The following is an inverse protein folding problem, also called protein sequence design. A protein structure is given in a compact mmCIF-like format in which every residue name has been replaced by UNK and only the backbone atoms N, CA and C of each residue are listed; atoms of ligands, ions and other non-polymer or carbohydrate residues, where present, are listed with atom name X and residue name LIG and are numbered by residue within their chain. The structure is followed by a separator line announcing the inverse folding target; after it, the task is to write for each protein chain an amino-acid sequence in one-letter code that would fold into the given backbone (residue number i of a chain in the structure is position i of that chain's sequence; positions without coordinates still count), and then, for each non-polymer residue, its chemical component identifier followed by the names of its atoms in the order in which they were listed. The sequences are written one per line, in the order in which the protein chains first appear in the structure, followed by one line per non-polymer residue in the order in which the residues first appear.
data_IF_703867177210
#
_entry.id   IF_703867177210
#
_cell.length_a   1.000
_cell.length_b   1.000
_cell.length_c   1.000
_cell.angle_alpha   90.00
_cell.angle_beta   90.00
_cell.angle_gamma   90.00
#
_symmetry.space_group_name_H-M   'P 1'
#
loop_
_entity.id
_entity.type
_entity.pdbx_description
1 polymer ?
#
# COMPACT_ATOMS: atom_id res chain seq x y z
N UNK A 1 -44.24 -12.00 -0.70
CA UNK A 1 -44.40 -11.57 0.21
C UNK A 1 -44.03 -10.18 0.56
N UNK A 2 -44.32 -9.14 -0.13
CA UNK A 2 -43.79 -7.62 0.27
C UNK A 2 -43.97 -7.40 1.37
N UNK A 3 -43.32 -7.18 2.16
CA UNK A 3 -43.01 -7.02 4.58
C UNK A 3 -44.21 -6.00 4.46
N UNK A 4 -45.33 -6.18 5.49
CA UNK A 4 -46.33 -5.21 5.90
C UNK A 4 -45.77 -3.97 6.14
N UNK A 5 -44.28 -3.76 6.70
CA UNK A 5 -43.75 -2.74 7.10
C UNK A 5 -43.33 -1.84 6.44
N UNK A 6 -43.10 -2.30 5.57
CA UNK A 6 -42.78 -0.74 3.91
C UNK A 6 -44.16 -0.22 3.30
N UNK A 7 -45.41 -0.73 3.80
CA UNK A 7 -46.66 -0.59 3.31
C UNK A 7 -47.26 1.09 3.88
N UNK A 8 -46.57 1.08 5.43
CA UNK A 8 -46.53 2.31 6.50
C UNK A 8 -45.40 3.58 6.39
N UNK A 9 -45.94 4.19 5.05
CA UNK A 9 -44.94 5.64 4.82
C UNK A 9 -44.02 5.87 5.99
N UNK A 10 -44.86 6.46 7.36
CA UNK A 10 -43.89 6.91 8.38
C UNK A 10 -43.14 5.84 8.66
N UNK A 11 -42.70 4.54 8.71
CA UNK A 11 -41.95 3.25 8.98
C UNK A 11 -40.89 3.47 7.90
N UNK A 12 -41.11 3.34 6.23
CA UNK A 12 -40.33 3.53 5.21
C UNK A 12 -39.43 4.63 5.28
N UNK A 13 -40.10 5.63 5.85
CA UNK A 13 -39.68 7.11 5.20
C UNK A 13 -38.59 7.13 7.18
N UNK A 14 -38.74 5.98 7.99
CA UNK A 14 -37.70 6.43 9.35
C UNK A 14 -36.56 5.53 9.07
N UNK A 15 -36.80 4.40 8.05
CA UNK A 15 -35.86 2.77 7.39
C UNK A 15 -35.05 4.29 6.51
N UNK A 16 -35.01 4.61 5.59
CA UNK A 16 -34.55 5.32 4.45
C UNK A 16 -33.66 6.40 5.04
N UNK A 17 -33.94 7.31 6.80
CA UNK A 17 -33.26 8.24 7.07
C UNK A 17 -32.23 7.27 7.86
N UNK A 18 -32.69 6.32 8.56
CA UNK A 18 -31.14 5.05 9.08
C UNK A 18 -30.07 4.93 8.22
N UNK A 19 -30.73 4.34 6.91
CA UNK A 19 -29.76 3.98 5.60
C UNK A 19 -28.69 5.13 5.08
N UNK A 20 -29.70 6.00 5.24
CA UNK A 20 -28.88 7.36 4.48
C UNK A 20 -27.89 7.37 5.59
N UNK A 21 -27.83 7.91 6.86
CA UNK A 21 -26.88 8.14 8.24
C UNK A 21 -26.11 6.56 7.96
N UNK A 22 -26.45 5.54 8.11
CA UNK A 22 -25.32 4.49 7.93
C UNK A 22 -24.39 4.64 6.73
N UNK A 23 -25.04 5.24 5.28
CA UNK A 23 -24.13 5.12 3.93
C UNK A 23 -23.55 6.10 4.26
N UNK A 24 -23.96 7.67 5.11
CA UNK A 24 -23.01 8.36 5.38
C UNK A 24 -21.69 8.62 6.37
N UNK A 25 -22.16 7.71 7.44
CA UNK A 25 -21.32 6.95 8.18
C UNK A 25 -19.92 6.05 7.84
N UNK A 26 -20.47 5.24 7.05
CA UNK A 26 -19.57 4.70 6.37
C UNK A 26 -18.36 5.23 5.22
N UNK A 27 -19.21 6.38 4.57
CA UNK A 27 -18.36 6.99 3.81
C UNK A 27 -17.16 8.18 4.46
N UNK A 28 -17.96 8.36 5.61
CA UNK A 28 -16.62 8.61 6.94
C UNK A 28 -15.73 8.22 7.26
N UNK A 29 -15.91 7.07 7.38
CA UNK A 29 -14.68 6.16 8.14
C UNK A 29 -13.83 5.35 6.62
N UNK A 30 -14.71 5.20 5.64
CA UNK A 30 -13.83 4.91 4.30
C UNK A 30 -13.00 6.22 4.37
N UNK A 31 -13.32 7.67 3.95
CA UNK A 31 -12.51 8.46 3.91
C UNK A 31 -10.99 8.72 5.04
N UNK A 32 -11.43 8.12 5.93
CA UNK A 32 -10.53 7.81 7.19
C UNK A 32 -9.01 7.23 7.22
N UNK A 33 -9.59 6.03 6.06
CA UNK A 33 -8.00 4.68 6.04
C UNK A 33 -7.28 5.27 5.41
N UNK A 34 -6.04 5.44 6.24
CA UNK A 34 -4.76 6.20 5.81
C UNK A 34 -4.36 4.80 5.31
N UNK A 35 -3.31 5.41 4.08
CA UNK A 35 -2.25 4.49 3.02
C UNK A 35 -0.95 4.49 3.92
N UNK A 36 -0.11 3.61 3.41
CA UNK A 36 1.37 3.88 4.37
C UNK A 36 2.18 4.54 3.09
N UNK A 37 2.83 5.36 4.06
CA UNK A 37 4.25 6.51 3.75
C UNK A 37 5.39 5.58 3.83
N UNK A 38 5.34 4.63 4.73
CA UNK A 38 7.09 4.00 4.87
C UNK A 38 6.33 2.72 5.31
N UNK A 39 7.09 1.49 4.70
CA UNK A 39 7.12 0.34 4.62
C UNK A 39 8.45 -0.20 5.15
N UNK A 40 9.17 -0.71 6.55
CA UNK A 40 9.95 -1.76 6.92
C UNK A 40 9.83 -2.65 5.86
N UNK A 41 10.97 -2.94 5.27
CA UNK A 41 11.30 -4.08 4.70
C UNK A 41 13.04 -5.02 5.15
N UNK A 42 12.88 -6.00 4.08
CA UNK A 42 14.74 -6.80 4.31
C UNK A 42 15.25 -6.89 2.62
N UNK A 43 16.30 -5.46 2.59
CA UNK A 43 16.61 -5.28 1.21
C UNK A 43 17.51 -6.44 0.96
N UNK A 44 17.53 -7.59 0.55
CA UNK A 44 18.26 -9.15 -0.35
C UNK A 44 19.09 -8.21 -1.53
N UNK A 45 20.28 -9.06 -1.82
CA UNK A 45 21.21 -9.14 -3.13
C UNK A 45 21.27 -10.93 -3.30
N UNK A 46 21.29 -10.51 -4.19
CA UNK A 46 21.58 -12.02 -5.04
C UNK A 46 23.28 -12.27 -5.32
N UNK A 47 23.55 -13.84 -5.70
CA UNK A 47 24.25 -14.02 -6.12
C UNK A 47 25.10 -13.32 -7.16
N UNK A 48 23.91 -12.74 -8.09
CA UNK A 48 24.29 -11.75 -9.02
C UNK A 48 24.32 -10.08 -8.95
N UNK A 49 24.27 -9.93 -7.77
CA UNK A 49 24.55 -8.27 -7.43
C UNK A 49 23.17 -7.98 -7.40
N UNK A 50 22.58 -8.64 -8.22
CA UNK A 50 20.02 -8.18 -8.01
C UNK A 50 20.11 -7.66 -6.72
N UNK A 51 19.60 -6.47 -6.29
CA UNK A 51 18.96 -6.25 -5.44
C UNK A 51 17.37 -5.71 -5.06
N UNK A 52 17.03 -6.29 -4.34
CA UNK A 52 15.67 -6.96 -4.37
C UNK A 52 14.96 -7.21 -2.93
N UNK A 53 13.27 -6.88 -2.64
CA UNK A 53 13.05 -7.51 -1.50
C UNK A 53 11.34 -7.96 -2.19
N UNK A 54 11.28 -8.88 -1.00
CA UNK A 54 9.78 -9.32 -0.71
C UNK A 54 9.12 -8.83 0.35
N UNK A 55 7.69 -8.34 -0.46
CA UNK A 55 7.13 -6.75 0.61
C UNK A 55 5.60 -7.88 0.19
N UNK A 56 5.12 -7.45 1.23
CA UNK A 56 3.02 -8.08 1.32
C UNK A 56 2.29 -6.97 0.54
N UNK A 57 2.08 -8.01 0.26
CA UNK A 57 1.31 -7.18 -1.30
C UNK A 57 -0.59 -6.33 -1.29
N UNK A 58 -0.42 -5.90 0.40
CA UNK A 58 -1.03 -5.18 1.16
C UNK A 58 -0.71 -3.51 0.48
N UNK A 59 0.58 -3.35 -0.12
CA UNK A 59 1.32 -2.08 -0.62
C UNK A 59 0.85 -1.99 -1.68
N UNK A 60 0.59 -2.90 -2.63
CA UNK A 60 0.75 -3.15 -4.19
C UNK A 60 0.40 -2.01 -4.70
N UNK A 61 -0.93 -1.19 -4.76
CA UNK A 61 -1.66 -0.39 -5.09
C UNK A 61 -1.04 0.88 -4.79
N UNK A 62 -0.17 1.22 -3.69
CA UNK A 62 0.38 2.11 -2.86
C UNK A 62 1.94 2.69 -3.56
N UNK A 63 2.29 1.41 -4.45
CA UNK A 63 3.61 0.98 -5.30
C UNK A 63 3.45 2.73 -6.75
N UNK A 64 4.84 2.99 -6.92
CA UNK A 64 4.46 4.28 -8.04
C UNK A 64 6.29 4.11 -8.52
N UNK A 65 6.59 4.15 -10.00
CA UNK A 65 7.81 4.54 -10.45
C UNK A 65 8.42 5.25 -9.23
N UNK A 66 8.34 6.31 -8.71
CA UNK A 66 8.91 7.03 -8.05
C UNK A 66 9.01 6.99 -6.40
N UNK A 67 8.51 5.44 -6.16
CA UNK A 67 9.13 4.95 -5.21
C UNK A 67 10.43 4.39 -4.70
N UNK A 68 11.00 4.77 -3.84
CA UNK A 68 12.20 3.95 -3.15
C UNK A 68 12.40 3.69 -2.34
N UNK A 69 13.32 2.83 -2.26
CA UNK A 69 14.22 2.36 -1.05
C UNK A 69 15.49 3.09 -0.59
N UNK A 70 15.33 3.28 0.80
CA UNK A 70 16.55 3.95 1.35
C UNK A 70 16.84 2.76 3.30
N UNK A 71 18.15 2.73 2.64
CA UNK A 71 19.10 1.86 4.30
C UNK A 71 19.86 2.82 4.32
N UNK A 72 20.75 2.57 5.37
CA UNK A 72 22.18 3.16 5.97
C UNK A 72 23.20 2.03 5.92
N UNK A 73 24.07 3.05 5.68
CA UNK A 73 25.46 2.27 5.00
C UNK A 73 26.20 2.84 5.51
N UNK A 74 27.80 2.60 6.27
CA UNK A 74 28.66 3.24 7.50
C UNK A 74 28.33 5.10 6.97
N UNK A 75 27.26 5.69 8.00
CA UNK A 75 26.62 6.55 8.19
C UNK A 75 25.94 7.32 7.31
N UNK A 76 25.69 6.95 6.33
CA UNK A 76 25.42 7.32 4.97
C UNK A 76 24.11 6.93 4.55
N UNK A 77 22.46 7.60 4.38
CA UNK A 77 21.67 7.36 3.75
C UNK A 77 21.82 6.84 2.07
N UNK A 78 21.78 5.61 1.95
CA UNK A 78 21.75 5.14 0.43
C UNK A 78 20.28 5.16 0.05
N UNK A 79 20.62 5.39 -0.97
CA UNK A 79 18.96 5.40 -1.61
C UNK A 79 19.11 4.49 -3.17
N UNK A 80 17.78 3.85 -3.48
CA UNK A 80 18.20 2.50 -4.50
C UNK A 80 16.16 3.07 -4.71
N UNK A 81 16.39 3.57 -6.11
CA UNK A 81 15.26 3.55 -7.00
C UNK A 81 14.37 1.94 -7.45
N UNK A 82 13.14 2.15 -7.81
CA UNK A 82 12.53 0.64 -7.83
C UNK A 82 12.54 1.14 -9.45
N UNK A 83 13.13 -0.62 -10.11
CA UNK A 83 13.18 -1.04 -11.67
C UNK A 83 11.83 -1.31 -12.02
N UNK A 84 11.53 -2.51 -11.22
CA UNK A 84 10.44 -2.97 -11.00
C UNK A 84 9.83 -4.12 -10.29
N UNK A 85 8.53 -4.71 -10.55
CA UNK A 85 7.49 -5.30 -10.08
C UNK A 85 7.63 -6.57 -10.75
N UNK A 86 7.97 -7.86 -9.78
CA UNK A 86 8.27 -8.83 -10.13
C UNK A 86 6.85 -9.98 -9.59
N UNK A 87 7.27 -11.24 -9.99
CA UNK A 87 6.21 -11.92 -9.50
C UNK A 87 5.08 -11.55 -8.45
N UNK A 88 3.83 -11.57 -8.64
CA UNK A 88 2.88 -10.85 -8.29
C UNK A 88 1.97 -11.87 -7.77
N UNK A 89 2.52 -12.58 -6.27
CA UNK A 89 0.94 -13.57 -5.46
C UNK A 89 0.59 -13.28 -4.95
N UNK A 90 -0.84 -13.95 -4.53
CA UNK A 90 -1.66 -13.37 -3.76
C UNK A 90 -1.17 -12.57 -2.93
N UNK A 91 -0.37 -13.09 -2.15
CA UNK A 91 0.12 -12.52 -0.42
C UNK A 91 1.38 -11.43 -0.32
N UNK A 92 2.27 -11.89 -1.67
CA UNK A 92 3.67 -11.21 -1.79
C UNK A 92 3.98 -10.61 -2.96
N UNK A 93 4.83 -9.91 -3.31
CA UNK A 93 5.34 -9.57 -4.97
C UNK A 93 7.30 -9.30 -4.34
N UNK A 94 8.01 -9.58 -5.55
CA UNK A 94 9.44 -8.98 -5.50
C UNK A 94 9.60 -7.71 -5.68
N UNK A 95 10.07 -6.59 -5.23
CA UNK A 95 10.60 -5.60 -6.13
C UNK A 95 11.76 -5.49 -6.21
N UNK A 96 12.18 -5.49 -7.24
CA UNK A 96 13.49 -5.33 -7.98
C UNK A 96 14.14 -3.31 -7.94
N UNK A 97 15.40 -3.53 -7.33
CA UNK A 97 15.63 -1.95 -7.30
C UNK A 97 16.85 -1.86 -7.79
N UNK A 98 17.39 -0.38 -8.49
CA UNK A 98 18.98 -0.24 -8.57
C UNK A 98 20.04 -0.77 -8.10
N UNK A 99 20.65 -1.58 -8.53
CA UNK A 99 22.07 -2.22 -8.28
C UNK A 99 22.46 -1.43 -7.30
N UNK A 100 22.97 -1.75 -6.12
CA UNK A 100 24.00 -1.08 -5.23
C UNK A 100 25.37 -2.13 -5.25
N UNK A 101 26.17 -1.42 -5.73
CA UNK A 101 28.13 -1.72 -5.94
C UNK A 101 28.20 -1.50 -4.18
N UNK A 102 27.83 -0.70 -3.23
CA UNK A 102 28.43 -0.50 -2.10
C UNK A 102 28.23 -2.05 -1.13
N UNK A 103 27.41 -2.98 -1.43
CA UNK A 103 26.99 -4.22 -0.50
C UNK A 103 27.26 -5.37 -1.30
N UNK A 104 28.18 -6.44 -0.38
CA UNK A 104 28.60 -7.78 -0.89
C UNK A 104 27.24 -8.50 -1.65
N UNK A 105 27.23 -9.47 -2.54
CA UNK A 105 26.20 -10.70 -2.47
C UNK A 105 25.98 -11.24 -1.50
N UNK A 106 24.40 -11.84 -1.80
CA UNK A 106 24.20 -12.65 -0.17
C UNK A 106 23.85 -11.40 1.36
N UNK A 107 23.85 -10.46 0.97
CA UNK A 107 23.59 -9.44 1.78
C UNK A 107 22.40 -9.71 2.27
N UNK A 108 21.63 -9.73 3.67
CA UNK A 108 20.43 -8.28 3.52
C UNK A 108 20.64 -7.09 4.89
N UNK A 109 19.87 -6.78 4.18
CA UNK A 109 19.94 -5.34 5.57
C UNK A 109 18.63 -4.79 5.47
N UNK A 110 17.96 -4.05 6.72
CA UNK A 110 16.57 -3.76 7.34
C UNK A 110 17.07 -2.22 6.06
N UNK A 111 15.83 -1.98 5.28
CA UNK A 111 15.32 -0.68 4.47
C UNK A 111 14.01 -0.36 5.11
N UNK A 112 13.60 0.78 4.71
CA UNK A 112 12.42 1.57 4.59
C UNK A 112 12.18 1.47 3.22
N UNK A 113 10.88 1.54 2.46
CA UNK A 113 10.38 1.79 1.61
C UNK A 113 9.54 2.88 1.71
N UNK A 114 10.30 4.18 0.93
CA UNK A 114 8.95 5.63 0.78
C UNK A 114 8.69 5.56 -0.14
N UNK A 115 6.96 5.42 0.04
CA UNK A 115 5.77 5.48 -0.86
C UNK A 115 5.92 7.11 -1.22
N UNK A 116 5.56 7.50 -2.62
CA UNK A 116 5.79 8.79 -2.11
C UNK A 116 4.09 9.47 -2.74
N UNK A 117 3.47 8.67 -2.52
CA UNK A 117 1.79 9.31 -2.30
C UNK A 117 1.47 9.09 -1.23
N UNK A 118 1.13 10.08 -0.56
CA UNK A 118 0.74 10.53 0.42
C UNK A 118 -0.80 10.76 0.74
N UNK A 119 -1.31 10.18 -0.09
CA UNK A 119 -2.85 10.64 -0.56
C UNK A 119 -3.87 9.62 0.22
N UNK A 120 -4.93 10.22 0.48
CA UNK A 120 -5.85 9.49 0.85
C UNK A 120 -6.27 8.08 0.23
N UNK A 121 -6.82 7.07 0.47
CA UNK A 121 -6.93 5.71 -0.35
C UNK A 121 -8.11 6.32 -1.63
N UNK A 122 -8.47 7.14 -1.33
CA UNK A 122 -9.31 8.08 -2.88
C UNK A 122 -8.35 8.44 -4.14
N UNK A 123 -7.15 8.81 -3.74
CA UNK A 123 -5.89 9.42 -5.05
C UNK A 123 -5.66 7.89 -5.50
N UNK A 124 -6.00 7.02 -5.77
CA UNK A 124 -5.81 5.32 -5.87
C UNK A 124 -6.95 5.95 -7.35
N UNK A 125 -8.10 6.33 -6.90
CA UNK A 125 -9.04 6.25 -7.93
C UNK A 125 -9.60 7.56 -8.59
N UNK A 126 -8.85 8.55 -8.34
CA UNK A 126 -9.01 9.92 -9.41
C UNK A 126 -7.06 10.18 -10.46
N UNK A 127 -6.69 8.73 -10.44
CA UNK A 127 -5.69 9.10 -11.55
C UNK A 127 -5.57 8.10 -12.65
#
# INVERSE_FOLDING_TARGET
MISKIYQNSKISLLISIILLIAMVVSIYYFFQIKTYKTVNFILEIDDKQKTFARINSDIYYSLNKDSFAQFQFQNKNIRLELVKITNIKQDEFIIEFTKSLLLKPKTQIPAVLFLKHNGNFLDLFIK
#
